data_IF_760008050702
#
_entry.id   IF_760008050702
#
_cell.length_a   1.000
_cell.length_b   1.000
_cell.length_c   1.000
_cell.angle_alpha   90.00
_cell.angle_beta   90.00
_cell.angle_gamma   90.00
#
_symmetry.space_group_name_H-M   'P 1'
#
loop_
_entity.id
_entity.type
_entity.pdbx_description
1 polymer ?
#
# COMPACT_ATOMS: atom_id res chain seq x y z
N UNK A 1 -16.61 25.47 10.60
CA UNK A 1 -17.50 24.63 9.99
C UNK A 1 -16.81 23.61 9.91
N UNK A 2 -17.81 22.41 9.57
CA UNK A 2 -17.20 21.02 9.27
C UNK A 2 -17.81 20.01 8.65
N UNK A 3 -17.81 19.77 7.74
CA UNK A 3 -19.09 19.60 6.86
C UNK A 3 -20.11 20.50 6.12
N UNK A 4 -19.63 21.36 6.16
CA UNK A 4 -20.94 22.59 6.26
C UNK A 4 -21.86 23.02 7.50
N UNK A 5 -21.90 22.58 8.48
CA UNK A 5 -22.08 23.06 9.70
C UNK A 5 -21.24 23.39 10.64
N UNK A 6 -21.62 25.25 11.14
CA UNK A 6 -20.82 25.70 12.26
C UNK A 6 -21.26 25.24 13.72
N UNK A 7 -20.38 24.37 14.19
CA UNK A 7 -20.45 24.35 15.25
C UNK A 7 -20.14 25.61 16.59
N UNK A 8 -21.33 25.17 17.11
CA UNK A 8 -21.13 26.26 18.76
C UNK A 8 -19.40 26.39 19.15
N UNK A 9 -19.46 27.26 19.85
CA UNK A 9 -17.91 27.26 20.28
C UNK A 9 -17.91 26.80 21.56
N UNK A 10 -16.45 26.18 21.86
CA UNK A 10 -16.57 24.44 23.06
C UNK A 10 -16.60 25.39 24.67
N UNK A 11 -16.73 26.86 24.88
CA UNK A 11 -17.03 27.37 25.81
C UNK A 11 -18.84 27.40 26.07
N UNK A 12 -19.58 27.21 25.18
CA UNK A 12 -20.84 27.51 25.34
C UNK A 12 -21.80 26.51 26.36
N UNK A 13 -20.74 25.40 27.04
CA UNK A 13 -21.02 24.41 27.76
C UNK A 13 -21.24 22.77 27.35
N UNK A 14 -21.61 22.13 28.42
CA UNK A 14 -21.40 20.49 27.91
C UNK A 14 -21.75 20.14 26.76
N UNK A 15 -23.23 20.38 26.33
CA UNK A 15 -23.85 20.07 25.34
C UNK A 15 -22.80 20.01 24.03
N UNK A 16 -21.90 21.37 23.73
CA UNK A 16 -21.43 21.48 22.99
C UNK A 16 -20.05 20.52 22.69
N UNK A 17 -19.83 20.39 23.85
CA UNK A 17 -18.02 19.31 23.77
C UNK A 17 -18.75 17.72 23.51
N UNK A 18 -19.85 17.32 23.75
CA UNK A 18 -20.88 16.05 23.68
C UNK A 18 -20.60 15.86 22.04
N UNK A 19 -20.76 17.30 21.24
CA UNK A 19 -21.26 17.28 19.82
C UNK A 19 -19.94 17.01 18.89
N UNK A 20 -18.49 17.95 19.81
CA UNK A 20 -17.39 17.24 19.25
C UNK A 20 -16.56 16.21 19.35
N UNK A 21 -17.17 15.45 20.54
CA UNK A 21 -16.89 14.14 20.99
C UNK A 21 -17.60 13.20 20.17
N UNK A 22 -18.46 13.47 19.90
CA UNK A 22 -19.17 12.33 18.72
C UNK A 22 -18.38 12.31 17.39
N UNK A 23 -18.68 13.58 16.70
CA UNK A 23 -17.95 13.59 15.42
C UNK A 23 -16.00 13.00 15.64
N UNK A 24 -15.59 13.09 16.44
CA UNK A 24 -13.76 12.87 17.04
C UNK A 24 -14.50 11.08 16.67
N UNK A 25 -15.30 10.60 18.00
CA UNK A 25 -15.60 9.19 17.84
C UNK A 25 -16.12 8.90 16.97
N UNK A 26 -16.66 9.32 15.96
CA UNK A 26 -16.80 8.91 14.52
C UNK A 26 -16.00 8.90 13.79
N UNK A 27 -15.27 10.00 13.12
CA UNK A 27 -13.93 9.62 12.98
C UNK A 27 -12.83 8.61 13.28
N UNK A 28 -12.58 8.39 14.70
CA UNK A 28 -12.05 7.27 15.11
C UNK A 28 -12.34 6.09 14.69
N UNK A 29 -13.62 5.87 14.70
CA UNK A 29 -14.24 4.33 14.19
C UNK A 29 -14.11 3.96 13.07
N UNK A 30 -14.47 5.34 12.04
CA UNK A 30 -13.66 5.26 10.80
C UNK A 30 -12.77 4.96 10.42
N UNK A 31 -11.92 5.25 10.78
CA UNK A 31 -10.07 5.13 10.85
C UNK A 31 -9.85 3.54 11.22
N UNK A 32 -10.52 3.14 12.23
CA UNK A 32 -10.51 1.53 12.52
C UNK A 32 -10.93 0.74 11.52
N UNK A 33 -12.21 0.82 11.24
CA UNK A 33 -12.74 0.25 10.18
C UNK A 33 -12.10 0.62 8.94
N UNK A 34 -11.57 1.22 8.58
CA UNK A 34 -10.93 1.30 7.29
C UNK A 34 -9.33 0.56 7.48
N UNK A 35 -8.70 0.58 8.43
CA UNK A 35 -7.32 -0.12 8.63
C UNK A 35 -7.40 -1.28 8.79
N UNK A 36 -9.01 -2.05 9.12
CA UNK A 36 -9.10 -3.11 9.32
C UNK A 36 -9.56 -3.43 7.87
N UNK A 37 -10.86 -3.19 7.12
CA UNK A 37 -10.38 -3.12 5.62
C UNK A 37 -9.23 -3.39 4.90
N UNK A 38 -8.52 -2.60 5.00
CA UNK A 38 -7.17 -2.48 4.55
C UNK A 38 -6.51 -3.60 4.31
N UNK A 39 -6.27 -3.81 5.74
CA UNK A 39 -5.66 -5.10 6.54
C UNK A 39 -5.93 -6.61 5.46
N UNK A 40 -7.43 -6.69 5.68
CA UNK A 40 -8.18 -7.87 5.22
C UNK A 40 -7.61 -8.08 3.56
N UNK A 41 -7.77 -6.42 3.25
CA UNK A 41 -8.06 -6.53 1.57
C UNK A 41 -6.30 -6.86 1.08
N UNK A 42 -5.25 -6.72 2.25
CA UNK A 42 -3.83 -6.72 1.67
C UNK A 42 -3.69 -8.54 1.58
N UNK A 43 -4.09 -9.15 3.04
CA UNK A 43 -4.22 -10.77 3.06
C UNK A 43 -4.49 -11.36 2.23
N UNK A 44 -5.76 -11.29 1.63
CA UNK A 44 -6.86 -11.81 0.79
C UNK A 44 -5.72 -11.55 -0.47
N UNK A 45 -5.25 -10.57 -0.86
CA UNK A 45 -4.41 -9.70 -2.58
C UNK A 45 -3.27 -10.87 -2.25
N UNK A 46 -2.53 -10.96 -1.38
CA UNK A 46 -1.40 -11.33 -1.14
C UNK A 46 -1.60 -13.36 -0.87
N UNK A 47 -2.39 -13.96 -0.34
CA UNK A 47 -2.78 -15.11 -0.45
C UNK A 47 -3.22 -15.65 -2.12
N UNK A 48 -3.96 -14.37 -2.36
CA UNK A 48 -4.61 -14.83 -4.04
C UNK A 48 -3.74 -14.60 -5.26
N UNK A 49 -2.42 -14.32 -4.88
CA UNK A 49 -1.25 -13.79 -5.57
C UNK A 49 -0.61 -15.38 -5.11
N UNK A 50 -0.18 -15.70 -4.05
CA UNK A 50 0.40 -16.56 -4.08
C UNK A 50 0.36 -17.58 -4.56
N UNK A 51 -1.20 -18.09 -4.33
CA UNK A 51 -2.03 -19.21 -5.04
C UNK A 51 -1.62 -19.13 -6.86
N UNK A 52 -2.14 -18.11 -7.01
CA UNK A 52 -1.77 -18.32 -8.46
C UNK A 52 -0.66 -18.50 -9.17
N UNK A 53 0.63 -17.66 -8.37
CA UNK A 53 2.37 -18.11 -8.83
C UNK A 53 2.27 -19.47 -8.64
N UNK A 54 2.03 -20.29 -7.33
CA UNK A 54 1.83 -21.35 -7.23
C UNK A 54 1.13 -22.65 -8.33
N UNK A 55 0.10 -21.91 -8.71
CA UNK A 55 -0.29 -22.80 -9.61
C UNK A 55 0.03 -22.60 -11.31
N UNK A 56 0.99 -21.55 -11.37
CA UNK A 56 1.52 -20.96 -12.96
C UNK A 56 2.98 -22.00 -13.05
N UNK A 57 3.66 -21.43 -11.42
CA UNK A 57 4.72 -22.56 -11.46
C UNK A 57 4.92 -24.19 -11.32
N UNK A 58 3.65 -24.67 -10.64
CA UNK A 58 3.12 -26.22 -10.78
C UNK A 58 2.81 -27.11 -12.14
N UNK A 59 2.08 -25.79 -13.17
CA UNK A 59 1.68 -26.45 -14.43
C UNK A 59 3.01 -26.12 -15.68
N UNK A 60 4.07 -25.22 -15.28
CA UNK A 60 5.39 -25.29 -15.91
C UNK A 60 6.24 -26.19 -15.73
N UNK A 61 6.19 -26.53 -14.48
CA UNK A 61 7.05 -27.62 -13.91
C UNK A 61 6.86 -29.16 -14.48
N UNK A 62 5.25 -28.84 -14.17
CA UNK A 62 5.07 -30.20 -15.02
C UNK A 62 5.03 -30.67 -16.49
N UNK A 63 5.33 -29.59 -17.53
CA UNK A 63 5.35 -29.80 -18.64
C UNK A 63 6.79 -29.79 -18.74
N UNK A 64 7.78 -29.74 -18.04
CA UNK A 64 9.36 -29.17 -17.94
C UNK A 64 9.22 -31.02 -18.99
N UNK A 65 10.53 -30.80 -19.69
CA UNK A 65 11.59 -31.77 -20.56
C UNK A 65 11.75 -33.14 -19.28
N UNK A 66 12.22 -33.91 -19.51
CA UNK A 66 12.59 -35.12 -18.59
C UNK A 66 14.27 -34.79 -18.05
N UNK A 67 14.81 -34.01 -19.08
CA UNK A 67 16.56 -33.58 -19.03
C UNK A 67 16.23 -32.20 -17.91
N UNK A 68 15.15 -31.49 -17.60
CA UNK A 68 15.06 -30.40 -17.08
C UNK A 68 15.35 -31.55 -15.46
N UNK A 69 14.81 -32.31 -15.07
CA UNK A 69 14.40 -33.18 -13.89
C UNK A 69 15.40 -34.09 -13.51
N UNK A 70 16.71 -34.17 -14.83
CA UNK A 70 18.19 -35.42 -14.43
C UNK A 70 19.37 -34.02 -14.07
N UNK A 71 19.21 -32.89 -14.49
CA UNK A 71 20.38 -31.75 -14.56
C UNK A 71 19.82 -30.83 -13.30
N UNK A 72 18.42 -30.89 -13.26
CA UNK A 72 17.94 -29.84 -11.62
C UNK A 72 17.92 -30.86 -10.70
N UNK A 73 18.27 -30.61 -9.05
CA UNK A 73 18.24 -31.66 -8.20
C UNK A 73 16.90 -31.16 -7.39
N UNK A 74 15.97 -32.23 -7.46
CA UNK A 74 14.49 -31.90 -6.56
C UNK A 74 14.55 -31.19 -5.51
N UNK A 75 15.33 -31.36 -4.68
CA UNK A 75 15.43 -30.36 -3.61
C UNK A 75 15.64 -28.89 -3.95
N UNK A 76 16.50 -28.74 -4.85
CA UNK A 76 16.21 -27.23 -5.64
C UNK A 76 15.08 -27.06 -6.16
N UNK A 77 14.04 -27.43 -6.57
CA UNK A 77 12.94 -27.14 -7.20
C UNK A 77 12.04 -26.90 -5.89
N UNK A 78 12.52 -27.84 -4.94
CA UNK A 78 11.17 -27.41 -3.69
C UNK A 78 11.46 -26.08 -3.05
N UNK A 79 12.98 -26.08 -2.75
CA UNK A 79 13.47 -24.74 -2.22
C UNK A 79 12.67 -23.32 -2.93
N UNK A 80 13.07 -23.50 -4.44
CA UNK A 80 12.68 -22.34 -5.04
C UNK A 80 11.12 -22.20 -4.99
N UNK A 81 10.60 -23.10 -5.05
CA UNK A 81 8.62 -23.00 -4.58
C UNK A 81 8.71 -22.39 -3.66
N UNK A 82 8.72 -23.20 -2.12
CA UNK A 82 8.54 -22.85 -1.11
C UNK A 82 9.12 -21.11 -0.45
N UNK A 83 10.39 -20.73 -1.22
CA UNK A 83 10.75 -19.68 -0.90
C UNK A 83 10.38 -18.48 -1.38
N UNK A 84 10.02 -18.91 -3.07
CA UNK A 84 9.51 -17.83 -3.63
C UNK A 84 8.23 -17.05 -3.33
N UNK A 85 7.13 -18.41 -2.97
CA UNK A 85 5.99 -18.50 -2.46
C UNK A 85 5.78 -17.77 -0.94
N UNK A 86 7.05 -18.06 0.04
CA UNK A 86 7.37 -17.37 1.31
C UNK A 86 7.57 -15.98 1.26
N UNK A 87 8.60 -15.58 -0.06
CA UNK A 87 8.62 -14.08 0.31
C UNK A 87 7.51 -13.27 -0.16
N UNK A 88 6.49 -13.72 -1.82
CA UNK A 88 5.41 -13.32 -2.22
C UNK A 88 4.62 -13.45 -1.38
N UNK A 89 4.07 -14.11 -0.13
CA UNK A 89 3.19 -13.98 0.56
C UNK A 89 3.10 -12.85 1.62
N UNK A 90 4.64 -13.15 2.21
CA UNK A 90 5.14 -12.01 3.87
C UNK A 90 5.43 -10.58 2.95
N UNK A 91 6.36 -10.67 2.06
CA UNK A 91 7.17 -8.90 1.79
C UNK A 91 6.35 -8.55 0.88
N UNK A 92 5.90 -9.30 0.02
CA UNK A 92 5.17 -8.34 -1.26
C UNK A 92 4.09 -7.60 -0.74
N UNK A 93 3.11 -8.69 0.24
CA UNK A 93 1.90 -7.98 0.66
C UNK A 93 1.82 -7.32 1.91
N UNK A 94 3.48 -6.81 2.64
CA UNK A 94 4.03 -6.00 3.60
C UNK A 94 4.35 -4.42 3.02
N UNK A 95 5.26 -5.06 1.92
CA UNK A 95 6.16 -3.85 0.71
C UNK A 95 4.18 -3.06 0.65
N UNK A 96 3.25 -3.65 -0.40
CA UNK A 96 1.92 -2.98 -0.98
C UNK A 96 1.35 -2.79 0.46
N UNK A 97 1.20 -2.91 1.47
CA UNK A 97 0.56 -2.43 2.84
C UNK A 97 1.16 -1.26 3.21
N UNK A 98 2.23 -1.05 2.72
CA UNK A 98 3.11 -0.02 3.57
C UNK A 98 2.64 1.07 2.56
N UNK A 99 2.83 0.85 0.77
CA UNK A 99 2.98 1.31 -0.34
C UNK A 99 1.48 1.79 -0.11
N UNK A 100 0.22 1.36 0.09
CA UNK A 100 -1.18 2.18 0.57
C UNK A 100 -1.02 2.90 1.38
N UNK A 101 -0.68 2.63 2.71
CA UNK A 101 -0.32 3.75 3.50
C UNK A 101 -0.18 4.53 3.22
N UNK A 102 1.28 4.94 2.61
CA UNK A 102 2.19 5.76 2.21
C UNK A 102 1.38 7.06 1.41
N UNK A 103 0.70 6.03 0.05
CA UNK A 103 0.13 6.88 -0.93
C UNK A 103 -1.30 7.56 -0.14
N UNK A 104 -1.86 6.50 0.37
CA UNK A 104 -3.27 7.41 1.50
C UNK A 104 -2.73 8.75 2.20
N UNK A 105 -1.68 9.01 2.71
CA UNK A 105 -0.90 9.73 3.54
C UNK A 105 -0.68 10.74 2.42
N UNK A 106 0.20 10.96 1.16
CA UNK A 106 0.54 11.57 0.49
C UNK A 106 -1.01 11.95 0.01
N UNK A 107 -2.09 11.75 -0.48
CA UNK A 107 -2.99 11.98 -1.21
C UNK A 107 -4.27 12.94 0.12
N UNK A 108 -4.02 12.57 0.97
CA UNK A 108 -4.59 13.20 2.44
C UNK A 108 -3.84 14.35 2.50
N UNK A 109 -2.24 14.66 2.54
CA UNK A 109 -1.57 15.59 2.49
C UNK A 109 -1.92 16.80 1.72
N UNK A 110 -1.61 16.57 0.35
CA UNK A 110 -2.53 17.21 -0.75
C UNK A 110 -3.52 17.88 -0.77
N UNK A 111 -4.33 16.86 -0.67
CA UNK A 111 -6.00 17.19 -0.37
C UNK A 111 -6.34 18.88 1.14
N UNK A 112 -5.60 18.47 2.07
CA UNK A 112 -5.49 19.01 3.04
C UNK A 112 -4.97 20.87 2.78
N UNK A 113 -3.53 20.33 2.11
CA UNK A 113 -3.16 21.75 1.55
C UNK A 113 -3.72 22.43 0.46
N UNK A 114 -4.51 21.69 -0.23
CA UNK A 114 -5.30 22.53 -1.13
C UNK A 114 -6.65 22.95 -1.09
N UNK A 115 -6.90 22.76 0.42
CA UNK A 115 -8.18 23.44 0.80
C UNK A 115 -7.55 24.82 1.45
N UNK A 116 -6.38 24.90 1.81
CA UNK A 116 -6.14 25.86 2.71
C UNK A 116 -5.21 27.01 1.86
N UNK A 117 -4.15 26.31 1.31
CA UNK A 117 -3.62 27.37 -0.17
C UNK A 117 -3.82 26.66 -1.43
N UNK A 118 -4.92 26.96 -2.36
CA UNK A 118 -5.11 26.46 -3.57
C UNK A 118 -4.16 26.28 -4.38
N UNK A 119 -3.54 27.31 -4.63
CA UNK A 119 -2.77 27.77 -5.31
C UNK A 119 -0.65 27.07 -5.12
N UNK A 120 -1.53 26.38 -4.19
CA UNK A 120 -0.02 25.42 -4.08
C UNK A 120 0.09 24.27 -5.35
N UNK A 121 -1.01 24.31 -5.77
CA UNK A 121 -0.70 23.00 -6.77
C UNK A 121 0.31 23.20 -7.63
N UNK A 122 0.22 24.80 -8.30
CA UNK A 122 1.30 25.06 -9.33
C UNK A 122 2.74 24.62 -8.79
N UNK A 123 2.96 25.29 -7.53
CA UNK A 123 4.35 24.88 -7.00
C UNK A 123 4.50 23.03 -6.78
N UNK A 124 3.45 22.56 -6.87
CA UNK A 124 3.47 21.02 -6.62
C UNK A 124 4.36 20.46 -7.84
N UNK A 125 3.43 20.67 -8.98
CA UNK A 125 4.19 20.65 -10.37
C UNK A 125 5.62 20.74 -10.77
N UNK A 126 6.40 21.51 -10.67
CA UNK A 126 7.73 21.61 -11.07
C UNK A 126 8.54 20.34 -9.84
N UNK A 127 8.07 20.18 -8.62
CA UNK A 127 8.61 19.24 -7.80
C UNK A 127 8.72 17.69 -8.42
N UNK A 128 7.21 17.44 -8.51
CA UNK A 128 6.92 16.40 -8.85
C UNK A 128 7.62 15.72 -10.14
N UNK A 129 7.71 16.68 -11.63
CA UNK A 129 8.33 16.50 -12.11
C UNK A 129 10.03 16.20 -11.86
N UNK A 130 10.70 16.89 -10.92
CA UNK A 130 11.72 16.97 -10.80
C UNK A 130 12.16 16.06 -9.95
N UNK A 131 10.91 15.23 -9.24
CA UNK A 131 11.12 13.51 -8.22
C UNK A 131 10.98 12.59 -9.23
N UNK A 132 10.39 12.85 -10.46
CA UNK A 132 10.12 12.01 -11.23
C UNK A 132 11.42 11.52 -12.16
N UNK A 133 11.72 12.52 -12.49
CA UNK A 133 13.15 12.45 -13.36
C UNK A 133 14.34 11.54 -12.19
N UNK A 134 14.00 12.34 -11.02
CA UNK A 134 15.54 11.91 -10.23
C UNK A 134 14.76 10.06 -10.14
N UNK A 135 13.74 10.00 -9.66
CA UNK A 135 13.49 8.54 -9.59
C UNK A 135 13.67 7.39 -10.94
N UNK A 136 13.16 8.29 -12.07
CA UNK A 136 13.49 7.33 -12.79
C UNK A 136 15.40 7.29 -12.90
N UNK A 137 16.14 8.43 -12.54
CA UNK A 137 17.57 8.00 -13.03
C UNK A 137 17.72 7.04 -11.50
N UNK A 138 17.23 6.83 -10.34
CA UNK A 138 17.17 5.98 -9.27
C UNK A 138 16.96 4.96 -9.92
N UNK A 139 16.19 4.70 -10.10
CA UNK A 139 15.53 2.92 -10.67
C UNK A 139 16.79 2.43 -11.56
N UNK A 140 16.97 3.45 -12.67
CA UNK A 140 18.11 2.78 -13.20
C UNK A 140 19.37 2.02 -12.85
N UNK A 141 20.07 2.96 -11.61
CA UNK A 141 21.18 2.85 -10.97
C UNK A 141 20.77 1.82 -10.03
N UNK A 142 19.48 1.49 -9.40
CA UNK A 142 19.47 1.29 -8.75
C UNK A 142 19.49 -0.64 -8.80
N UNK A 143 19.07 -1.13 -10.08
CA UNK A 143 19.04 -2.35 -10.57
C UNK A 143 20.41 -2.85 -10.85
N UNK A 144 21.13 -1.99 -11.33
CA UNK A 144 22.53 -2.46 -11.11
C UNK A 144 23.76 -2.68 -9.69
N UNK A 145 22.82 -1.81 -8.87
CA UNK A 145 23.78 -2.03 -7.12
C UNK A 145 23.17 -3.29 -7.18
N UNK A 146 21.74 -3.80 -7.38
CA UNK A 146 21.56 -4.74 -6.38
C UNK A 146 21.49 -6.52 -7.03
N UNK A 147 22.38 -6.30 -8.46
CA UNK A 147 22.85 -7.69 -9.06
C UNK A 147 24.29 -7.75 -8.58
#
# INVERSE_FOLDING_TARGET
VVFGTEFPSQTDGRAAQYQYLAVYAALLLATFVFAVLRSLCAVAGGVKCARSLFSVMLERVLRAPMSFFETTPLGRILNRFTYDVEILDQTLTQNLSILMIAFSWFVAAVCVMCTIVPYIVFALIPVTIVYWLLQLHYRKSGTDLQR
#
